data_IF_439291627610
#
_entry.id   IF_439291627610
#
_cell.length_a   1.000
_cell.length_b   1.000
_cell.length_c   1.000
_cell.angle_alpha   90.00
_cell.angle_beta   90.00
_cell.angle_gamma   90.00
#
_symmetry.space_group_name_H-M   'P 1'
#
loop_
_entity.id
_entity.type
_entity.pdbx_description
1 polymer ?
#
# COMPACT_ATOMS: atom_id res chain seq x y z
N UNK A 1 41.72 -69.34 -14.03
CA UNK A 1 41.94 -68.53 -15.36
C UNK A 1 40.26 -69.41 -15.28
N UNK A 2 39.72 -67.61 -15.83
CA UNK A 2 38.09 -67.70 -15.93
C UNK A 2 38.13 -67.38 -17.37
N UNK A 3 36.90 -68.85 -17.51
CA UNK A 3 36.49 -69.06 -19.17
C UNK A 3 35.56 -67.68 -19.65
N UNK A 4 36.07 -67.88 -21.16
CA UNK A 4 36.06 -66.98 -21.91
C UNK A 4 34.32 -66.24 -21.87
N UNK A 5 33.38 -67.03 -20.87
CA UNK A 5 32.05 -66.88 -21.62
C UNK A 5 31.23 -66.19 -20.35
N UNK A 6 32.11 -66.09 -19.06
CA UNK A 6 32.16 -64.91 -18.08
C UNK A 6 32.70 -64.00 -17.92
N UNK A 7 33.13 -63.13 -19.05
CA UNK A 7 34.17 -61.75 -19.85
C UNK A 7 32.60 -61.19 -20.61
N UNK A 8 32.18 -61.91 -21.43
CA UNK A 8 30.71 -61.52 -22.12
C UNK A 8 29.78 -60.93 -21.57
N UNK A 9 29.47 -62.18 -20.82
CA UNK A 9 28.14 -61.74 -19.86
C UNK A 9 28.32 -60.47 -19.41
N UNK A 10 29.59 -60.73 -18.51
CA UNK A 10 29.59 -59.49 -17.66
C UNK A 10 29.69 -58.01 -18.49
N UNK A 11 30.40 -57.88 -19.80
CA UNK A 11 30.47 -56.91 -20.51
C UNK A 11 28.65 -56.08 -21.34
N UNK A 12 27.76 -57.44 -21.15
CA UNK A 12 26.66 -57.05 -21.71
C UNK A 12 25.64 -56.45 -20.60
N UNK A 13 25.88 -57.18 -19.38
CA UNK A 13 25.32 -56.77 -18.09
C UNK A 13 25.32 -55.15 -17.58
N UNK A 14 27.03 -54.80 -17.90
CA UNK A 14 26.95 -53.62 -17.38
C UNK A 14 26.53 -52.62 -18.81
N UNK A 15 26.71 -53.35 -20.02
CA UNK A 15 25.95 -52.31 -20.93
C UNK A 15 24.34 -52.20 -20.68
N UNK A 16 24.09 -53.04 -20.59
CA UNK A 16 22.53 -52.87 -20.06
C UNK A 16 22.43 -52.29 -19.08
N UNK A 17 23.10 -51.89 -17.58
CA UNK A 17 22.86 -51.29 -16.55
C UNK A 17 23.49 -49.58 -16.85
N UNK A 18 24.32 -49.78 -17.73
CA UNK A 18 24.16 -48.13 -18.46
C UNK A 18 23.25 -47.77 -19.24
N UNK A 19 22.50 -48.69 -19.86
CA UNK A 19 21.52 -48.26 -20.36
C UNK A 19 20.41 -47.51 -19.59
N UNK A 20 19.95 -48.27 -18.51
CA UNK A 20 18.89 -48.10 -17.80
C UNK A 20 19.67 -46.51 -16.87
N UNK A 21 20.19 -46.64 -16.02
CA UNK A 21 21.22 -45.49 -15.64
C UNK A 21 20.87 -44.24 -17.11
N UNK A 22 21.10 -44.21 -17.94
CA UNK A 22 21.11 -43.07 -18.66
C UNK A 22 19.60 -42.97 -19.12
N UNK A 23 18.50 -44.15 -19.38
CA UNK A 23 17.14 -44.07 -19.12
C UNK A 23 16.45 -43.53 -18.34
N UNK A 24 17.13 -43.30 -16.89
CA UNK A 24 16.42 -42.76 -15.57
C UNK A 24 16.86 -41.41 -15.74
N UNK A 25 18.38 -40.96 -15.61
CA UNK A 25 18.98 -39.67 -15.87
C UNK A 25 17.56 -38.59 -16.82
N UNK A 26 17.62 -39.36 -18.03
CA UNK A 26 16.80 -38.38 -18.90
C UNK A 26 15.54 -38.66 -18.26
N UNK A 27 15.07 -39.41 -18.14
CA UNK A 27 13.55 -39.59 -17.41
C UNK A 27 13.77 -38.10 -16.35
N UNK A 28 14.56 -38.35 -14.94
CA UNK A 28 14.62 -37.16 -14.27
C UNK A 28 14.75 -35.91 -14.94
N UNK A 29 15.46 -35.70 -15.96
CA UNK A 29 15.76 -34.42 -16.27
C UNK A 29 14.44 -33.69 -16.84
N UNK A 30 13.82 -34.57 -17.57
CA UNK A 30 12.22 -34.71 -18.19
C UNK A 30 11.28 -34.15 -17.06
N UNK A 31 11.22 -34.82 -16.14
CA UNK A 31 10.80 -34.73 -15.04
C UNK A 31 10.98 -33.55 -13.81
N UNK A 32 12.33 -33.05 -14.44
CA UNK A 32 12.45 -31.70 -13.26
C UNK A 32 12.04 -30.47 -14.39
N UNK A 33 12.25 -30.62 -15.65
CA UNK A 33 11.45 -29.69 -16.92
C UNK A 33 10.09 -29.40 -16.80
N UNK A 34 9.24 -30.50 -16.37
CA UNK A 34 8.04 -30.44 -16.22
C UNK A 34 7.47 -30.15 -15.14
N UNK A 35 8.02 -30.13 -13.92
CA UNK A 35 8.22 -29.52 -12.45
C UNK A 35 8.28 -28.44 -12.55
N UNK A 36 9.58 -27.95 -13.53
CA UNK A 36 9.76 -26.14 -13.38
C UNK A 36 8.73 -25.28 -14.76
N UNK A 37 8.37 -26.01 -15.42
CA UNK A 37 7.17 -25.55 -16.19
C UNK A 37 6.00 -25.27 -15.44
N UNK A 38 5.94 -26.22 -14.37
CA UNK A 38 4.55 -26.52 -13.92
C UNK A 38 4.59 -25.52 -12.71
N UNK A 39 5.56 -25.16 -11.87
CA UNK A 39 5.92 -23.89 -11.49
C UNK A 39 5.95 -22.75 -11.96
N UNK A 40 6.26 -22.77 -12.94
CA UNK A 40 6.50 -21.21 -13.60
C UNK A 40 5.03 -20.97 -13.88
N UNK A 41 4.03 -22.08 -14.64
CA UNK A 41 2.76 -21.81 -15.04
C UNK A 41 2.00 -21.37 -13.64
N UNK A 42 1.93 -21.88 -12.63
CA UNK A 42 1.27 -21.88 -11.37
C UNK A 42 1.80 -20.70 -10.87
N UNK A 43 3.26 -19.95 -10.89
CA UNK A 43 3.27 -18.91 -10.20
C UNK A 43 2.44 -17.62 -11.50
N UNK A 44 2.76 -18.46 -12.77
CA UNK A 44 2.21 -17.15 -13.50
C UNK A 44 0.60 -17.13 -13.00
N UNK A 45 0.07 -18.45 -13.17
CA UNK A 45 -1.82 -18.16 -12.90
C UNK A 45 -1.69 -17.97 -11.30
N UNK A 46 -1.04 -18.12 -10.41
CA UNK A 46 -1.46 -17.21 -8.85
C UNK A 46 -1.31 -15.73 -9.00
N UNK A 47 -0.44 -15.10 -9.83
CA UNK A 47 -0.39 -13.77 -10.02
C UNK A 47 -1.43 -12.72 -10.59
N UNK A 48 -2.65 -13.17 -10.98
CA UNK A 48 -3.59 -13.01 -11.42
C UNK A 48 -4.07 -12.63 -13.07
N UNK A 49 -3.71 -13.56 -14.10
CA UNK A 49 -3.62 -13.54 -15.24
C UNK A 49 -2.58 -13.20 -15.82
N UNK A 50 -2.60 -12.90 -17.26
CA UNK A 50 -1.48 -12.48 -18.12
C UNK A 50 -1.03 -10.87 -18.05
N UNK A 51 -0.05 -10.59 -17.84
CA UNK A 51 0.28 -9.25 -17.56
C UNK A 51 0.05 -8.04 -19.11
N UNK A 52 -0.46 -8.93 -20.22
CA UNK A 52 -1.09 -8.61 -21.37
C UNK A 52 -2.70 -8.33 -21.27
N UNK A 53 -3.16 -8.51 -20.01
CA UNK A 53 -4.37 -8.50 -20.54
C UNK A 53 -4.96 -7.50 -19.64
N UNK A 54 -5.86 -6.67 -20.40
CA UNK A 54 -6.82 -5.39 -19.66
C UNK A 54 -7.05 -5.80 -18.50
N UNK A 55 -7.47 -4.59 -17.06
CA UNK A 55 -7.94 -5.00 -16.11
C UNK A 55 -8.03 -3.69 -15.43
N UNK A 56 -8.30 -3.82 -14.18
CA UNK A 56 -8.58 -2.42 -13.41
C UNK A 56 -7.75 -2.91 -11.98
N UNK A 57 -6.82 -1.82 -11.97
CA UNK A 57 -5.65 -2.44 -10.96
C UNK A 57 -6.27 -1.49 -9.46
N UNK A 58 -6.31 -2.13 -8.55
CA UNK A 58 -6.68 -2.23 -7.53
C UNK A 58 -5.53 -1.60 -6.23
N UNK A 59 -5.49 -0.97 -6.10
CA UNK A 59 -3.95 0.16 -5.00
C UNK A 59 -4.47 0.00 -3.99
N UNK A 60 -4.36 -0.81 -2.40
CA UNK A 60 -4.70 -0.55 -0.91
C UNK A 60 -3.86 0.42 -0.55
N UNK A 61 -4.51 1.64 0.45
CA UNK A 61 -3.66 2.71 0.77
C UNK A 61 -4.73 2.11 2.46
N UNK A 62 -3.50 1.28 3.27
CA UNK A 62 -4.10 1.00 4.34
C UNK A 62 -2.71 1.18 5.71
N UNK A 63 -3.69 1.57 7.06
CA UNK A 63 -3.13 2.34 8.10
C UNK A 63 -2.66 3.49 7.91
N UNK A 64 -1.09 3.87 8.39
CA UNK A 64 -0.43 5.21 8.65
C UNK A 64 0.10 5.37 7.37
N UNK A 65 0.06 6.68 6.46
CA UNK A 65 1.07 7.11 5.67
C UNK A 65 1.87 8.04 5.84
N UNK A 66 3.00 6.88 5.24
CA UNK A 66 4.51 7.49 5.54
C UNK A 66 4.99 7.84 3.82
N UNK A 67 4.07 7.72 2.88
CA UNK A 67 5.32 8.39 1.49
C UNK A 67 6.51 7.30 2.01
N UNK A 68 6.27 6.39 1.91
CA UNK A 68 7.25 5.53 1.99
C UNK A 68 7.96 4.94 0.00
N UNK A 69 9.27 4.64 -0.34
CA UNK A 69 9.30 4.49 -2.23
C UNK A 69 8.59 3.48 -2.56
N UNK A 70 8.22 2.38 -1.63
CA UNK A 70 7.80 0.92 -2.44
C UNK A 70 5.64 1.38 -2.39
N UNK A 71 5.61 1.67 -1.88
CA UNK A 71 4.02 2.56 -1.82
C UNK A 71 3.92 3.54 -3.42
N UNK A 72 4.86 4.10 -3.11
CA UNK A 72 5.12 5.05 -4.25
C UNK A 72 5.15 4.59 -5.79
N UNK A 73 6.41 3.71 -5.53
CA UNK A 73 6.87 2.84 -6.83
C UNK A 73 5.37 2.03 -7.40
N UNK A 74 4.45 1.57 -6.55
CA UNK A 74 3.70 0.85 -7.42
C UNK A 74 2.76 1.93 -8.08
N UNK A 75 2.33 2.79 -7.83
CA UNK A 75 1.46 3.69 -8.71
C UNK A 75 2.46 3.99 -10.19
N UNK A 76 3.77 4.40 -9.86
CA UNK A 76 4.33 4.20 -10.95
C UNK A 76 4.23 3.21 -12.14
N UNK A 77 4.28 1.81 -11.59
CA UNK A 77 4.70 0.28 -12.28
C UNK A 77 3.09 0.30 -13.00
N UNK A 78 2.32 0.63 -11.85
CA UNK A 78 0.64 0.88 -12.51
C UNK A 78 0.36 1.67 -13.56
N UNK A 79 0.85 2.73 -13.94
CA UNK A 79 0.86 3.71 -14.95
C UNK A 79 1.31 3.45 -16.35
N UNK A 80 2.31 2.44 -16.01
CA UNK A 80 3.20 1.77 -17.13
C UNK A 80 2.47 0.40 -17.15
N UNK A 81 1.60 0.00 -16.76
CA UNK A 81 1.16 -1.46 -16.96
C UNK A 81 -0.18 -1.42 -17.74
N UNK A 82 -0.47 -2.54 -18.32
CA UNK A 82 -1.92 -2.43 -18.69
C UNK A 82 -3.18 -2.63 -18.42
N UNK A 83 -3.06 -1.78 -17.19
CA UNK A 83 -4.39 -1.53 -16.49
C UNK A 83 -5.31 -0.15 -17.29
N UNK A 84 -6.32 -0.66 -17.33
CA UNK A 84 -7.26 0.24 -18.21
C UNK A 84 -7.92 1.49 -16.93
N UNK A 85 -8.07 1.03 -15.61
CA UNK A 85 -8.19 1.96 -14.64
C UNK A 85 -8.23 1.80 -13.29
N UNK A 86 -7.89 2.54 -12.34
CA UNK A 86 -7.50 2.15 -10.80
C UNK A 86 -8.67 2.49 -9.88
N UNK A 87 -8.70 1.89 -9.05
CA UNK A 87 -9.65 1.55 -7.81
C UNK A 87 -8.34 1.61 -6.62
N UNK A 88 -8.35 2.74 -6.08
CA UNK A 88 -8.33 3.22 -4.50
C UNK A 88 -8.71 2.72 -3.35
N UNK A 89 -8.09 1.42 -2.94
CA UNK A 89 -9.03 0.85 -1.47
C UNK A 89 -8.44 1.53 -0.39
N UNK A 90 -9.36 2.90 0.58
CA UNK A 90 -8.63 3.62 1.38
C UNK A 90 -9.10 2.93 2.52
N UNK A 91 -7.93 2.60 3.67
CA UNK A 91 -8.52 2.10 5.17
C UNK A 91 -7.46 2.91 5.95
N UNK A 92 -7.75 4.24 5.71
CA UNK A 92 -6.41 5.03 6.59
C UNK A 92 -6.96 6.22 7.81
N UNK A 93 -6.44 6.56 8.53
CA UNK A 93 -6.24 7.66 9.69
C UNK A 93 -5.73 8.70 8.93
N UNK A 94 -4.78 8.48 8.12
CA UNK A 94 -4.28 9.49 7.51
C UNK A 94 -2.64 8.89 8.10
N UNK A 95 -1.48 9.89 8.23
CA UNK A 95 -0.20 9.66 8.62
C UNK A 95 0.69 11.16 8.42
N UNK A 96 1.86 11.00 8.02
CA UNK A 96 2.58 12.52 7.60
C UNK A 96 2.62 13.44 7.19
N UNK A 97 2.15 14.34 7.16
CA UNK A 97 1.73 15.56 5.87
C UNK A 97 2.72 15.19 5.06
N UNK A 98 4.47 15.74 4.58
CA UNK A 98 5.18 15.09 3.41
C UNK A 98 4.57 14.04 2.82
N UNK A 99 4.15 12.80 3.84
CA UNK A 99 4.08 11.39 3.08
C UNK A 99 2.65 11.55 2.18
N UNK A 100 1.43 12.12 2.93
CA UNK A 100 0.66 12.31 2.21
C UNK A 100 0.31 13.38 0.83
N UNK A 101 1.13 14.33 0.96
CA UNK A 101 1.44 15.35 -0.04
C UNK A 101 1.98 14.68 -1.07
N UNK A 102 3.31 13.44 -1.21
CA UNK A 102 3.79 12.99 -2.12
C UNK A 102 2.80 11.46 -2.52
N UNK A 103 2.13 11.30 -2.03
CA UNK A 103 1.19 10.07 -2.20
C UNK A 103 -0.31 11.14 -3.31
N UNK A 104 -0.76 12.04 -2.68
CA UNK A 104 -1.68 12.57 -3.79
C UNK A 104 -0.90 13.10 -4.93
N UNK A 105 0.31 13.52 -5.15
CA UNK A 105 0.86 14.02 -6.29
C UNK A 105 1.18 12.70 -7.55
N UNK A 106 2.14 11.46 -6.57
CA UNK A 106 1.73 10.80 -7.45
C UNK A 106 0.24 9.87 -8.15
N UNK A 107 -1.10 9.99 -7.10
CA UNK A 107 -2.32 9.64 -7.67
C UNK A 107 -2.77 10.91 -8.55
N UNK A 108 -2.29 11.83 -8.00
CA UNK A 108 -2.97 12.94 -9.52
C UNK A 108 -1.92 12.35 -11.02
N UNK A 109 -0.81 12.40 -10.99
CA UNK A 109 0.36 11.53 -11.84
C UNK A 109 -0.20 10.47 -12.59
N UNK A 110 -0.84 9.86 -11.96
CA UNK A 110 -1.98 9.02 -12.66
C UNK A 110 -3.00 8.87 -12.94
N UNK A 111 -3.69 9.55 -12.06
CA UNK A 111 -5.35 9.95 -12.64
C UNK A 111 -4.88 10.90 -14.52
N UNK A 112 -4.11 11.15 -14.61
CA UNK A 112 -3.86 12.14 -15.95
C UNK A 112 -3.41 11.03 -17.00
N UNK A 113 -3.48 9.75 -16.68
CA UNK A 113 -3.12 8.54 -17.70
C UNK A 113 -4.22 7.77 -17.75
N UNK A 114 -4.86 7.75 -16.35
CA UNK A 114 -5.82 6.35 -16.83
C UNK A 114 -7.06 6.74 -15.40
N UNK A 115 -8.26 6.64 -15.30
CA UNK A 115 -9.29 7.32 -14.74
C UNK A 115 -9.10 6.22 -13.40
N UNK A 116 -8.62 7.28 -12.59
CA UNK A 116 -8.56 6.81 -10.76
C UNK A 116 -9.78 6.96 -10.39
N UNK A 117 -10.86 5.98 -9.20
CA UNK A 117 -11.86 6.12 -8.49
C UNK A 117 -11.19 5.82 -7.04
N UNK A 118 -11.31 6.43 -5.93
CA UNK A 118 -10.99 6.32 -4.66
C UNK A 118 -12.33 6.10 -3.97
N UNK A 119 -12.22 4.57 -3.41
CA UNK A 119 -13.26 3.90 -2.57
C UNK A 119 -12.69 3.42 -0.86
N UNK A 120 -13.30 4.46 -0.07
CA UNK A 120 -13.72 4.58 1.49
C UNK A 120 -14.36 3.22 2.03
N UNK A 121 -13.55 2.94 2.70
CA UNK A 121 -14.25 1.61 3.10
C UNK A 121 -14.27 2.26 4.72
N UNK A 122 -14.06 1.67 5.82
CA UNK A 122 -14.32 2.39 7.09
C UNK A 122 -13.59 3.60 7.11
N UNK A 123 -12.39 3.91 6.42
CA UNK A 123 -12.40 5.53 7.00
C UNK A 123 -10.57 5.82 6.17
N UNK A 124 -11.42 7.03 5.51
CA UNK A 124 -10.04 7.97 4.97
C UNK A 124 -10.20 9.42 5.66
N UNK A 125 -9.55 9.50 6.93
CA UNK A 125 -8.99 10.63 7.62
C UNK A 125 -7.55 11.62 7.19
N UNK A 126 -7.92 13.11 7.64
CA UNK A 126 -6.33 13.43 7.51
C UNK A 126 -5.62 13.25 6.16
N UNK A 127 -4.64 12.78 6.05
CA UNK A 127 -3.65 12.30 4.83
C UNK A 127 -4.14 11.27 3.93
N UNK A 128 -5.65 10.46 5.14
CA UNK A 128 -6.31 9.30 4.13
C UNK A 128 -7.18 10.17 3.30
N UNK A 129 -7.39 11.25 3.75
CA UNK A 129 -8.31 12.18 2.78
C UNK A 129 -7.80 12.72 1.85
N UNK A 130 -6.60 13.54 2.03
CA UNK A 130 -5.79 13.95 1.30
C UNK A 130 -5.64 13.10 -0.26
N UNK A 131 -5.29 11.64 0.03
CA UNK A 131 -5.30 10.71 -0.94
C UNK A 131 -6.08 10.54 -1.59
N UNK A 132 -7.55 10.06 -0.91
CA UNK A 132 -8.93 10.33 -1.40
C UNK A 132 -9.04 11.55 -2.83
N UNK A 133 -8.48 12.52 -2.21
CA UNK A 133 -8.94 13.89 -3.13
C UNK A 133 -7.96 13.91 -4.58
N UNK A 134 -6.83 12.90 -4.35
CA UNK A 134 -5.88 12.41 -5.71
C UNK A 134 -6.70 12.19 -6.91
N UNK A 135 -7.87 11.38 -6.58
CA UNK A 135 -8.48 10.25 -7.27
C UNK A 135 -9.82 11.35 -8.51
N UNK A 136 -10.25 11.09 -9.42
CA UNK A 136 -10.98 11.52 -10.27
C UNK A 136 -12.55 11.95 -9.53
N UNK A 137 -13.07 10.26 -8.85
CA UNK A 137 -13.92 10.52 -8.02
C UNK A 137 -13.87 9.74 -6.61
N UNK A 138 -14.72 10.06 -5.77
CA UNK A 138 -14.22 9.47 -4.24
C UNK A 138 -16.00 9.01 -3.67
N UNK A 139 -15.88 7.90 -3.73
CA UNK A 139 -17.45 6.98 -3.26
C UNK A 139 -16.63 6.69 -1.67
N UNK A 140 -17.71 6.29 -1.16
CA UNK A 140 -17.71 6.05 0.24
C UNK A 140 -19.14 5.38 0.97
N UNK A 141 -18.62 4.59 1.70
CA UNK A 141 -20.39 3.72 2.71
C UNK A 141 -20.73 4.95 3.35
N UNK A 142 -21.59 4.93 3.66
CA UNK A 142 -22.72 5.56 4.34
C UNK A 142 -22.04 5.90 6.05
N UNK A 143 -21.43 5.51 6.85
CA UNK A 143 -20.76 5.10 7.63
C UNK A 143 -19.23 5.21 7.74
N UNK A 144 -19.09 5.32 6.34
CA UNK A 144 -17.17 5.57 6.55
C UNK A 144 -16.85 6.91 7.12
N UNK A 145 -15.95 6.88 7.71
CA UNK A 145 -15.02 8.12 8.25
C UNK A 145 -14.42 8.92 7.78
N UNK A 146 -15.01 10.28 7.08
CA UNK A 146 -13.95 11.09 6.26
C UNK A 146 -13.90 12.17 6.49
N UNK A 147 -13.04 12.63 6.27
CA UNK A 147 -12.56 14.47 6.62
C UNK A 147 -11.25 14.67 7.83
N UNK A 148 -11.31 14.53 8.65
CA UNK A 148 -10.35 15.04 9.55
C UNK A 148 -9.21 16.25 8.76
N UNK A 149 -10.25 17.39 8.43
CA UNK A 149 -9.03 18.66 7.75
C UNK A 149 -8.27 19.08 8.83
N UNK A 150 -7.29 18.64 9.12
CA UNK A 150 -7.01 19.51 10.07
C UNK A 150 -5.09 19.26 10.16
N UNK A 151 -3.99 19.51 11.10
CA UNK A 151 -2.67 19.27 10.98
C UNK A 151 -2.58 19.78 12.64
N UNK A 152 -1.51 18.44 13.17
CA UNK A 152 -1.25 18.42 14.77
C UNK A 152 0.16 18.47 14.80
N UNK A 153 0.84 18.91 15.26
CA UNK A 153 1.85 18.96 16.24
C UNK A 153 2.11 18.25 17.61
N UNK A 154 1.99 16.55 17.80
CA UNK A 154 1.78 16.26 19.36
C UNK A 154 3.15 15.99 19.82
N UNK A 155 3.36 16.13 21.00
CA UNK A 155 4.61 15.35 21.98
C UNK A 155 4.20 15.40 23.20
N UNK A 156 4.43 14.49 23.67
CA UNK A 156 4.55 14.21 25.13
C UNK A 156 5.61 15.69 26.32
N UNK A 157 4.78 16.32 26.92
CA UNK A 157 5.52 16.70 27.87
C UNK A 157 5.65 16.02 29.42
N UNK A 158 7.44 15.95 29.52
CA UNK A 158 7.61 15.37 30.72
C UNK A 158 8.76 15.89 31.93
N UNK A 159 8.77 16.95 31.56
CA UNK A 159 9.55 17.58 32.61
C UNK A 159 8.80 17.81 33.65
N UNK A 160 7.65 17.75 34.63
CA UNK A 160 7.61 17.35 35.53
C UNK A 160 7.54 16.23 36.30
N UNK A 161 7.69 15.13 35.68
CA UNK A 161 7.66 13.72 35.86
C UNK A 161 9.16 13.65 35.99
N UNK A 162 10.23 14.34 35.77
CA UNK A 162 11.80 14.13 35.78
C UNK A 162 12.20 14.84 36.80
N UNK A 163 11.61 16.29 37.15
CA UNK A 163 11.99 16.43 38.16
C UNK A 163 11.38 16.19 39.49
N UNK A 164 10.22 15.33 39.35
CA UNK A 164 10.06 14.42 40.46
C UNK A 164 10.80 13.36 41.20
N UNK A 165 11.86 12.80 40.06
CA UNK A 165 12.68 11.87 40.00
C UNK A 165 13.70 12.12 40.30
N UNK A 166 13.99 14.10 40.42
CA UNK A 166 15.46 14.06 40.47
C UNK A 166 16.05 14.35 39.45
N UNK A 167 15.44 13.98 38.13
CA UNK A 167 16.52 14.17 36.81
C UNK A 167 16.34 15.24 36.04
N UNK A 168 17.72 16.33 35.47
CA UNK A 168 17.79 16.71 35.21
C UNK A 168 17.97 17.09 33.24
N UNK A 169 18.05 17.49 32.50
CA UNK A 169 18.19 17.19 31.34
C UNK A 169 19.14 18.71 31.26
N UNK A 170 20.41 18.12 30.67
CA UNK A 170 21.06 19.27 30.41
C UNK A 170 21.81 19.49 29.12
N UNK A 171 21.82 20.34 27.67
CA UNK A 171 22.04 20.80 26.73
C UNK A 171 22.45 21.89 26.69
N UNK A 172 23.80 21.67 25.48
CA UNK A 172 24.22 23.01 24.70
C UNK A 172 23.80 23.20 22.98
N UNK A 173 23.04 23.66 23.04
CA UNK A 173 22.25 24.24 21.70
C UNK A 173 22.30 25.76 21.41
N UNK A 174 23.28 25.50 19.84
CA UNK A 174 23.53 26.58 19.29
C UNK A 174 22.55 27.69 19.01
N UNK A 175 21.60 27.58 19.37
CA UNK A 175 19.77 28.76 19.49
C UNK A 175 18.74 28.19 20.68
N UNK A 176 18.43 29.20 21.12
CA UNK A 176 17.48 28.52 21.58
C UNK A 176 16.08 27.80 20.95
N UNK A 177 15.77 28.13 20.02
CA UNK A 177 14.86 26.85 19.21
C UNK A 177 15.08 25.91 18.87
N UNK A 178 16.60 25.59 18.59
CA UNK A 178 17.02 24.41 18.00
C UNK A 178 17.08 23.03 19.32
N UNK A 179 16.46 22.50 18.06
CA UNK A 179 15.46 21.25 18.96
C UNK A 179 14.38 21.49 20.31
N UNK A 180 13.49 22.55 20.03
CA UNK A 180 12.66 23.19 21.09
C UNK A 180 11.40 23.09 19.95
N UNK A 181 9.90 22.61 20.75
CA UNK A 181 9.89 21.70 21.98
C UNK A 181 10.41 20.70 21.89
N UNK A 182 11.24 19.95 23.04
CA UNK A 182 11.75 18.17 22.90
C UNK A 182 11.04 17.72 23.77
N UNK A 183 9.94 18.31 24.58
CA UNK A 183 9.25 17.58 25.65
C UNK A 183 10.03 17.02 27.43
N UNK A 184 11.52 17.47 27.53
CA UNK A 184 12.26 17.41 28.63
C UNK A 184 11.97 18.64 29.58
N UNK A 185 11.50 19.83 29.13
CA UNK A 185 11.47 21.25 29.52
C UNK A 185 10.60 21.91 29.37
N UNK A 186 9.56 22.95 29.98
CA UNK A 186 8.64 23.78 29.62
C UNK A 186 8.48 24.23 28.42
N UNK A 187 7.20 23.96 27.49
CA UNK A 187 7.44 24.83 26.13
C UNK A 187 7.45 26.50 25.85
N UNK A 188 8.79 26.94 25.31
CA UNK A 188 8.77 28.59 25.52
C UNK A 188 7.15 29.01 25.08
N UNK A 189 7.16 30.43 25.08
CA UNK A 189 6.39 31.30 24.27
C UNK A 189 6.96 31.13 22.69
N UNK A 190 7.79 31.19 22.61
CA UNK A 190 8.46 31.02 21.53
C UNK A 190 8.72 29.95 20.42
N UNK A 191 9.02 29.14 21.33
CA UNK A 191 8.96 27.69 20.49
C UNK A 191 7.75 27.35 19.94
N UNK A 192 6.53 27.76 21.22
CA UNK A 192 5.38 26.78 20.82
C UNK A 192 4.54 27.97 19.26
N UNK A 193 4.89 29.44 19.20
CA UNK A 193 4.78 29.70 18.04
C UNK A 193 5.40 29.50 16.91
N UNK A 194 7.14 29.30 16.77
CA UNK A 194 7.74 28.42 16.02
C UNK A 194 6.40 27.16 15.01
N UNK A 195 6.02 26.79 16.35
CA UNK A 195 5.50 25.40 15.56
C UNK A 195 3.92 25.82 15.20
N UNK A 196 3.29 26.79 15.45
CA UNK A 196 2.06 27.24 15.34
C UNK A 196 2.27 27.44 13.97
N UNK A 197 3.43 28.47 13.82
CA UNK A 197 3.41 28.32 12.10
C UNK A 197 3.67 27.83 11.57
N UNK A 198 4.34 26.77 11.51
CA UNK A 198 4.71 25.49 10.82
C UNK A 198 3.04 24.68 10.58
N UNK A 199 2.18 24.75 11.79
CA UNK A 199 1.46 23.91 11.60
C UNK A 199 0.24 24.39 10.74
N UNK A 200 0.37 25.77 10.69
CA UNK A 200 -0.53 27.17 10.03
C UNK A 200 -0.16 27.08 8.76
N UNK A 201 0.84 26.69 7.97
CA UNK A 201 1.43 26.33 7.07
C UNK A 201 0.42 25.11 6.10
N UNK A 202 1.51 24.19 6.69
CA UNK A 202 0.70 22.97 6.51
C UNK A 202 -0.74 23.21 6.27
N UNK A 203 -1.60 23.62 7.31
CA UNK A 203 -3.21 23.67 7.15
C UNK A 203 -3.55 24.80 6.01
N UNK A 204 -2.95 25.73 5.89
CA UNK A 204 -3.81 26.38 4.93
C UNK A 204 -3.24 25.44 3.43
N UNK A 205 -2.25 24.88 3.29
CA UNK A 205 -2.00 24.08 2.11
C UNK A 205 -3.20 23.14 1.59
N UNK A 206 -3.41 22.41 3.16
CA UNK A 206 -4.75 21.74 3.03
C UNK A 206 -5.97 21.86 3.03
N UNK A 207 -6.31 23.55 3.49
CA UNK A 207 -7.73 24.03 3.15
C UNK A 207 -7.51 24.15 1.22
N UNK A 208 -6.53 24.79 0.95
CA UNK A 208 -6.41 25.21 -0.29
C UNK A 208 -6.42 24.03 -1.15
N UNK A 209 -5.96 22.75 -0.75
CA UNK A 209 -6.38 21.58 -1.58
C UNK A 209 -7.93 21.39 -1.62
N UNK A 210 -8.45 21.40 -0.29
CA UNK A 210 -9.59 20.99 -0.33
C UNK A 210 -10.79 22.26 -1.04
N UNK A 211 -10.31 23.24 -1.31
CA UNK A 211 -11.01 23.99 -2.04
C UNK A 211 -11.16 24.29 -3.72
N UNK A 212 -9.73 23.86 -3.77
CA UNK A 212 -9.06 23.50 -5.36
C UNK A 212 -10.06 21.64 -5.54
N UNK A 213 -10.18 21.02 -4.75
CA UNK A 213 -10.20 19.86 -5.66
C UNK A 213 -11.85 19.40 -5.31
N UNK A 214 -12.29 20.45 -4.47
CA UNK A 214 -13.98 19.52 -3.64
C UNK A 214 -15.04 21.31 -4.20
N UNK A 215 -14.08 22.12 -4.73
CA UNK A 215 -15.22 23.05 -5.07
C UNK A 215 -15.73 24.03 -3.64
N UNK A 216 -15.14 23.82 -2.80
CA UNK A 216 -15.98 24.17 -1.45
C UNK A 216 -15.31 25.62 -0.81
N UNK A 217 -15.87 26.89 -0.55
CA UNK A 217 -15.28 28.21 -0.53
C UNK A 217 -16.07 28.62 0.34
N UNK A 218 -15.57 29.85 1.19
CA UNK A 218 -16.40 30.55 2.55
C UNK A 218 -16.53 29.68 3.56
N UNK A 219 -18.00 29.98 4.02
CA UNK A 219 -18.46 29.36 5.23
C UNK A 219 -18.49 27.59 5.15
N UNK A 220 -19.17 27.17 3.89
CA UNK A 220 -18.50 25.56 4.17
C UNK A 220 -17.15 25.13 4.46
N UNK A 221 -16.17 25.93 3.52
CA UNK A 221 -14.83 25.31 3.58
C UNK A 221 -14.38 25.39 5.23
N UNK A 222 -14.85 26.67 6.01
CA UNK A 222 -14.49 26.80 7.29
C UNK A 222 -14.75 25.24 7.81
N UNK A 223 -16.41 25.36 7.61
CA UNK A 223 -17.33 24.38 8.20
C UNK A 223 -16.55 22.75 8.34
N UNK A 224 -16.27 22.50 7.03
CA UNK A 224 -15.58 21.61 7.10
C UNK A 224 -13.68 21.07 7.26
N UNK A 225 -13.46 22.36 7.66
CA UNK A 225 -11.89 22.61 7.79
C UNK A 225 -11.45 22.60 9.01
N UNK A 226 -12.79 22.12 9.86
CA UNK A 226 -12.61 22.45 11.29
C UNK A 226 -11.50 21.35 12.62
N UNK A 227 -11.29 20.46 11.82
CA UNK A 227 -10.60 19.06 11.94
C UNK A 227 -11.57 17.94 12.84
N UNK A 228 -12.81 18.05 12.05
CA UNK A 228 -13.68 17.22 12.96
C UNK A 228 -13.88 15.88 11.67
N UNK A 229 -14.05 14.99 11.91
CA UNK A 229 -14.46 13.57 11.00
C UNK A 229 -15.82 13.66 10.96
N UNK A 230 -16.80 13.08 9.48
CA UNK A 230 -18.20 13.36 9.18
C UNK A 230 -18.09 11.88 8.57
N UNK A 231 -19.58 11.43 8.52
CA UNK A 231 -19.65 10.14 8.31
C UNK A 231 -19.84 10.56 6.95
N UNK A 232 -19.58 9.11 6.16
CA UNK A 232 -20.20 8.90 4.57
C UNK A 232 -21.32 10.20 4.08
N UNK A 233 -22.67 10.27 4.94
CA UNK A 233 -23.66 10.52 4.82
C UNK A 233 -23.71 11.94 4.64
N UNK A 234 -23.19 12.44 5.54
CA UNK A 234 -22.41 13.80 6.01
C UNK A 234 -21.43 14.69 4.91
N UNK A 235 -20.34 13.44 4.57
CA UNK A 235 -19.44 13.65 3.38
C UNK A 235 -20.15 14.44 2.36
N UNK A 236 -21.01 13.10 1.85
CA UNK A 236 -21.68 14.10 0.82
C UNK A 236 -22.50 14.96 0.70
N UNK A 237 -23.31 15.12 1.44
CA UNK A 237 -23.78 16.56 1.91
C UNK A 237 -23.12 17.91 1.78
N UNK A 238 -22.10 17.94 2.51
CA UNK A 238 -20.90 18.59 2.24
C UNK A 238 -20.16 18.46 1.07
N UNK A 239 -20.33 17.83 0.03
CA UNK A 239 -19.52 17.68 -0.71
C UNK A 239 -17.81 17.57 -1.00
N UNK A 240 -17.60 16.49 0.33
CA UNK A 240 -16.53 16.10 0.75
C UNK A 240 -16.19 14.46 -0.48
N UNK A 241 -17.42 13.74 -0.62
CA UNK A 241 -17.82 12.59 -1.57
C UNK A 241 -18.45 13.12 -2.43
N UNK A 242 -18.28 12.00 -3.50
CA UNK A 242 -19.02 12.29 -5.04
C UNK A 242 -20.25 10.89 -5.17
N UNK A 243 -20.09 9.97 -3.87
CA UNK A 243 -21.10 9.34 -4.04
C UNK A 243 -21.13 8.27 -3.19
N UNK A 244 -22.27 7.83 -2.45
CA UNK A 244 -22.48 6.41 -1.69
C UNK A 244 -22.57 5.15 -2.45
N UNK A 245 -21.74 4.60 -2.02
CA UNK A 245 -21.65 3.22 -2.67
C UNK A 245 -20.13 2.32 -1.51
N UNK A 246 -20.06 0.93 -3.04
CA UNK A 246 -19.17 0.38 -2.24
C UNK A 246 -18.22 -0.33 -3.36
N UNK A 247 -17.05 -0.37 -3.75
CA UNK A 247 -16.55 -1.09 -4.90
C UNK A 247 -17.11 -1.19 -6.05
N UNK A 248 -18.00 -1.77 -6.05
CA UNK A 248 -19.31 -2.22 -7.14
C UNK A 248 -19.36 -1.28 -8.01
N UNK A 249 -19.93 0.12 -7.14
CA UNK A 249 -20.60 1.15 -8.01
C UNK A 249 -19.26 1.82 -7.94
N UNK A 250 -18.25 2.32 -7.96
CA UNK A 250 -16.90 2.61 -8.38
C UNK A 250 -16.97 1.98 -9.65
N UNK A 251 -16.65 0.61 -10.15
CA UNK A 251 -16.31 -0.38 -11.32
C UNK A 251 -17.29 0.09 -11.97
N UNK A 252 -18.93 0.19 -11.63
CA UNK A 252 -19.79 0.67 -12.80
C UNK A 252 -19.82 2.11 -13.35
N UNK A 253 -19.73 2.59 -12.37
CA UNK A 253 -18.90 4.65 -12.63
C UNK A 253 -18.03 4.41 -13.81
N UNK A 254 -16.56 3.49 -13.94
CA UNK A 254 -15.62 3.85 -14.45
C UNK A 254 -16.26 2.89 -15.86
N UNK A 255 -17.03 1.82 -15.70
CA UNK A 255 -17.39 1.42 -16.94
C UNK A 255 -18.29 2.48 -17.52
N UNK A 256 -19.28 2.88 -17.13
CA UNK A 256 -20.13 4.06 -17.42
C UNK A 256 -19.58 5.37 -17.73
N UNK A 257 -18.96 6.05 -16.86
CA UNK A 257 -18.40 7.60 -17.44
C UNK A 257 -17.21 7.85 -17.88
N UNK A 258 -16.46 6.66 -17.57
CA UNK A 258 -15.07 6.37 -18.28
C UNK A 258 -15.02 5.62 -19.50
N UNK A 259 -16.18 5.12 -20.17
CA UNK A 259 -15.96 4.33 -20.91
C UNK A 259 -14.93 3.10 -20.84
N UNK A 260 -14.81 2.60 -19.58
CA UNK A 260 -14.02 1.23 -19.30
C UNK A 260 -14.52 0.14 -19.68
N UNK A 261 -13.97 -1.15 -20.83
CA UNK A 261 -14.66 -2.21 -21.22
C UNK A 261 -15.28 -2.96 -19.70
N UNK A 262 -16.38 -2.97 -20.23
CA UNK A 262 -17.29 -4.06 -18.62
C UNK A 262 -16.28 -5.68 -18.82
N UNK A 263 -16.52 -5.84 -17.48
CA UNK A 263 -16.34 -7.19 -16.40
C UNK A 263 -15.04 -7.75 -16.82
N UNK A 264 -13.90 -6.08 -17.16
CA UNK A 264 -12.47 -6.28 -16.77
C UNK A 264 -12.29 -6.97 -14.88
N UNK A 265 -11.61 -7.82 -15.18
CA UNK A 265 -10.57 -8.62 -13.78
C UNK A 265 -10.38 -7.17 -13.17
N UNK A 266 -10.60 -6.91 -11.69
CA UNK A 266 -9.81 -6.87 -10.58
C UNK A 266 -8.89 -7.45 -10.37
N UNK A 267 -7.91 -6.56 -10.66
CA UNK A 267 -6.04 -7.08 -9.72
C UNK A 267 -5.22 -6.41 -8.81
N UNK A 268 -5.18 -6.98 -7.64
CA UNK A 268 -4.80 -6.00 -6.68
C UNK A 268 -2.84 -5.61 -6.98
N UNK A 269 -2.63 -4.97 -6.63
CA UNK A 269 -1.34 -4.23 -6.86
C UNK A 269 -0.63 -4.17 -5.82
N UNK A 270 0.32 -5.07 -4.55
CA UNK A 270 0.48 -5.06 -3.79
C UNK A 270 1.78 -4.48 -3.49
N UNK A 271 2.66 -4.12 -2.41
CA UNK A 271 4.47 -4.15 -2.87
C UNK A 271 4.79 -5.42 -2.96
N UNK A 272 5.80 -5.71 -3.58
CA UNK A 272 6.42 -6.96 -3.77
C UNK A 272 7.40 -6.92 -2.19
N UNK A 273 7.02 -8.19 -2.19
CA UNK A 273 7.57 -8.65 -0.85
C UNK A 273 9.06 -8.60 -0.96
N UNK A 274 10.28 -8.39 -0.11
CA UNK A 274 11.04 -8.08 -0.59
C UNK A 274 12.19 -9.61 0.18
N UNK A 275 12.60 -10.43 -0.56
CA UNK A 275 13.69 -11.96 -0.32
C UNK A 275 13.52 -11.50 1.59
N UNK A 276 14.50 -10.40 1.60
CA UNK A 276 14.36 -9.61 3.30
C UNK A 276 13.42 -9.73 4.21
N UNK A 277 12.63 -9.34 3.81
CA UNK A 277 11.28 -9.98 4.61
C UNK A 277 11.02 -11.15 5.02
N UNK A 278 11.28 -12.02 4.00
CA UNK A 278 11.10 -13.70 3.66
C UNK A 278 11.88 -14.22 4.73
N UNK A 279 11.87 -14.32 6.43
CA UNK A 279 12.75 -14.48 7.07
C UNK A 279 12.62 -15.99 6.79
N UNK A 280 13.63 -17.14 7.11
CA UNK A 280 13.59 -18.69 6.75
C UNK A 280 12.52 -19.30 7.21
N UNK A 281 11.48 -18.80 7.87
CA UNK A 281 10.06 -19.00 8.76
C UNK A 281 9.05 -18.64 7.60
N UNK A 282 9.21 -17.54 7.21
CA UNK A 282 8.71 -17.10 5.66
C UNK A 282 8.79 -18.27 4.63
N UNK A 283 9.84 -18.39 4.28
CA UNK A 283 9.59 -19.22 3.64
C UNK A 283 9.52 -20.91 3.50
N UNK A 284 9.83 -21.12 4.94
CA UNK A 284 9.23 -22.25 5.28
C UNK A 284 7.91 -22.74 4.69
N UNK A 285 6.89 -21.35 5.60
CA UNK A 285 5.52 -21.55 5.72
C UNK A 285 4.87 -21.36 4.17
N UNK A 286 5.66 -20.28 3.40
CA UNK A 286 5.18 -20.44 2.07
C UNK A 286 5.47 -21.86 1.11
N UNK A 287 6.07 -22.39 1.19
CA UNK A 287 6.93 -23.67 1.15
C UNK A 287 5.78 -24.75 1.21
N UNK A 288 5.42 -24.64 3.00
CA UNK A 288 4.50 -25.59 3.22
C UNK A 288 2.97 -25.45 2.77
N UNK A 289 2.53 -24.19 2.57
CA UNK A 289 1.24 -23.81 2.03
C UNK A 289 1.76 -24.26 0.21
N UNK A 290 2.63 -24.09 -0.33
CA UNK A 290 2.66 -24.50 -1.86
C UNK A 290 2.43 -25.85 -1.85
N UNK A 291 2.82 -26.72 -0.61
CA UNK A 291 2.58 -28.47 -0.75
C UNK A 291 1.35 -28.68 -0.12
N UNK A 292 0.34 -27.73 0.04
CA UNK A 292 -0.94 -28.36 0.52
C UNK A 292 -1.05 -28.13 1.95
N UNK A 293 -0.23 -27.76 2.69
CA UNK A 293 -0.09 -28.22 4.60
C UNK A 293 -0.54 -26.64 4.96
N UNK A 294 -1.90 -26.75 5.59
CA UNK A 294 -2.58 -25.43 6.47
C UNK A 294 -1.66 -25.27 7.42
N UNK A 295 -1.11 -24.98 7.86
CA UNK A 295 -0.56 -24.25 9.39
C UNK A 295 -1.57 -24.02 10.55
N UNK A 296 -1.77 -24.71 11.42
CA UNK A 296 -2.97 -23.73 12.75
C UNK A 296 -2.89 -21.82 12.67
N UNK A 297 -3.41 -21.52 12.19
CA UNK A 297 -3.45 -20.15 12.29
C UNK A 297 -3.10 -19.52 13.68
N UNK A 298 -2.16 -18.81 13.76
CA UNK A 298 -1.61 -18.10 15.18
C UNK A 298 -2.72 -16.85 15.52
N UNK A 299 -3.30 -17.21 16.70
CA UNK A 299 -4.58 -15.87 16.70
C UNK A 299 -3.59 -14.83 17.34
#
# INVERSE_FOLDING_TARGET
>A
MATPDQTSDYLLDRRKLRRKLSFWRMAAFAFLIVAAGAATWRLAASSGGSPLQHHIARITINGIITGDRDTLKIFDDVAKSHASAVILSIESPGGTTTGAERLYDHIRKLSEKKPVVAVVGGMAASGGYIAAMGADRIVAQGNSLVGSIGVLFQFPNVSKLLDTVGVKMEEVKSSPLKASPNGYEPTSPEARAALAALVKDSFDWFKDLVRERRSINGESLAEVTDGRVFTGRQALSLRLVDALGTEQDAIAWLEKEKNIEKNLPVRDWKKRRSIDDLGLLGMAADGAAMLGFEGPALS
#
